data_IF_017410933829
#
_entry.id   IF_017410933829
#
_cell.length_a   1.000
_cell.length_b   1.000
_cell.length_c   1.000
_cell.angle_alpha   90.00
_cell.angle_beta   90.00
_cell.angle_gamma   90.00
#
_symmetry.space_group_name_H-M   'P 1'
#
loop_
_entity.id
_entity.type
_entity.pdbx_description
1 polymer ?
#
# COMPACT_ATOMS: atom_id res chain seq x y z
N UNK A 1 17.03 -27.27 -22.22
CA UNK A 1 16.98 -27.70 -21.10
C UNK A 1 15.63 -28.67 -20.25
N UNK A 2 15.07 -29.09 -19.05
CA UNK A 2 14.17 -29.61 -18.99
C UNK A 2 13.82 -29.35 -17.47
N UNK A 3 12.49 -28.56 -17.12
CA UNK A 3 11.61 -28.05 -16.25
C UNK A 3 11.80 -29.16 -15.17
N UNK A 4 12.04 -29.28 -13.55
CA UNK A 4 12.54 -29.66 -12.44
C UNK A 4 11.30 -30.22 -11.70
N UNK A 5 10.16 -29.21 -12.35
CA UNK A 5 8.79 -29.91 -11.56
C UNK A 5 8.14 -30.40 -12.55
N UNK A 6 8.21 -30.57 -13.82
CA UNK A 6 7.34 -31.53 -14.54
C UNK A 6 7.78 -32.24 -15.80
N UNK A 7 8.98 -31.62 -16.16
CA UNK A 7 9.82 -32.74 -16.89
C UNK A 7 9.73 -32.24 -18.18
N UNK A 8 8.68 -31.22 -18.79
CA UNK A 8 8.81 -30.80 -19.88
C UNK A 8 10.04 -30.27 -20.38
N UNK A 9 10.66 -30.86 -21.66
CA UNK A 9 11.70 -29.73 -22.40
C UNK A 9 11.33 -28.11 -22.49
N UNK A 10 12.74 -27.43 -22.38
CA UNK A 10 12.69 -25.55 -22.51
C UNK A 10 13.29 -25.32 -23.10
N UNK A 11 13.27 -24.18 -24.01
CA UNK A 11 14.11 -23.81 -24.32
C UNK A 11 15.37 -22.94 -23.38
N UNK A 12 16.53 -22.88 -23.91
CA UNK A 12 17.32 -22.66 -22.73
C UNK A 12 17.60 -21.41 -22.38
N UNK A 13 16.63 -19.96 -22.90
CA UNK A 13 16.33 -19.06 -22.12
C UNK A 13 15.05 -18.77 -21.85
N UNK A 14 14.04 -19.87 -21.75
CA UNK A 14 13.03 -19.82 -20.66
C UNK A 14 13.33 -19.27 -19.37
N UNK A 15 12.55 -18.53 -18.83
CA UNK A 15 12.89 -18.11 -17.61
C UNK A 15 11.64 -18.84 -16.60
N UNK A 16 10.35 -19.45 -17.55
CA UNK A 16 9.25 -20.05 -16.70
C UNK A 16 9.27 -21.07 -17.19
N UNK A 17 8.27 -22.60 -16.55
CA UNK A 17 7.56 -23.73 -17.80
C UNK A 17 6.38 -23.12 -17.99
N UNK A 18 6.36 -23.21 -19.00
CA UNK A 18 4.84 -22.98 -19.73
C UNK A 18 3.58 -23.42 -19.55
N UNK A 19 3.91 -24.97 -18.72
CA UNK A 19 2.54 -25.65 -18.48
C UNK A 19 2.71 -25.59 -16.90
N UNK A 20 3.35 -25.53 -15.84
CA UNK A 20 3.45 -25.67 -14.91
C UNK A 20 3.80 -24.02 -14.08
N UNK A 21 3.59 -22.81 -14.62
CA UNK A 21 4.41 -22.01 -14.29
C UNK A 21 6.19 -21.69 -13.25
N UNK A 22 6.58 -23.22 -13.44
CA UNK A 22 7.62 -22.92 -12.47
C UNK A 22 9.03 -22.64 -13.08
N UNK A 23 9.46 -21.54 -11.59
CA UNK A 23 10.84 -20.89 -12.67
C UNK A 23 11.89 -22.15 -13.21
N UNK A 24 12.18 -21.49 -13.90
CA UNK A 24 14.16 -22.36 -14.45
C UNK A 24 14.99 -21.74 -13.48
N UNK A 25 15.96 -22.84 -12.97
CA UNK A 25 16.87 -22.01 -11.91
C UNK A 25 18.19 -21.50 -12.67
N UNK A 26 18.25 -21.98 -13.79
CA UNK A 26 18.80 -21.26 -14.71
C UNK A 26 18.48 -19.12 -15.07
N UNK A 27 17.49 -19.08 -14.88
CA UNK A 27 17.10 -17.28 -14.76
C UNK A 27 17.34 -17.26 -13.34
N UNK A 28 17.59 -17.33 -12.56
CA UNK A 28 17.70 -17.32 -11.25
C UNK A 28 18.98 -17.19 -10.85
N UNK A 29 19.75 -17.78 -11.08
CA UNK A 29 21.36 -17.92 -10.96
C UNK A 29 21.77 -16.56 -12.06
N UNK A 30 21.70 -16.30 -12.65
CA UNK A 30 21.66 -14.80 -14.00
C UNK A 30 21.61 -13.92 -13.51
N UNK A 31 20.34 -13.60 -12.67
CA UNK A 31 19.91 -12.11 -12.65
C UNK A 31 20.49 -11.97 -10.60
N UNK A 32 20.68 -13.03 -10.19
CA UNK A 32 21.53 -12.94 -8.70
C UNK A 32 22.99 -12.23 -9.07
N UNK A 33 23.59 -13.31 -9.83
CA UNK A 33 25.23 -13.03 -10.37
C UNK A 33 25.21 -11.08 -11.42
N UNK A 34 24.49 -11.14 -12.17
CA UNK A 34 24.53 -9.85 -12.86
C UNK A 34 24.04 -8.74 -11.28
N UNK A 35 22.83 -8.88 -10.24
CA UNK A 35 22.74 -7.89 -9.61
C UNK A 35 23.90 -7.90 -8.39
N UNK A 36 24.97 -8.71 -8.52
CA UNK A 36 25.59 -8.90 -8.00
C UNK A 36 27.55 -8.36 -8.41
N UNK A 37 27.37 -8.54 -9.67
CA UNK A 37 28.10 -7.84 -10.20
C UNK A 37 28.21 -6.50 -10.61
N UNK A 38 26.84 -5.92 -10.12
CA UNK A 38 26.14 -4.36 -10.43
C UNK A 38 26.33 -3.63 -9.33
N UNK A 39 26.72 -4.24 -8.21
CA UNK A 39 26.77 -4.21 -6.93
C UNK A 39 25.31 -3.66 -6.23
N UNK A 40 24.21 -4.17 -6.95
CA UNK A 40 23.46 -3.62 -6.48
C UNK A 40 22.34 -4.67 -5.24
N UNK A 41 23.08 -5.53 -5.29
CA UNK A 41 22.76 -6.74 -4.03
C UNK A 41 24.44 -6.96 -3.29
N UNK A 42 24.31 -5.89 -1.78
CA UNK A 42 25.44 -5.67 -1.50
C UNK A 42 25.82 -6.74 -0.08
N UNK A 43 26.35 -7.44 -0.29
CA UNK A 43 26.44 -8.81 0.49
C UNK A 43 26.86 -8.35 2.10
N UNK A 44 26.39 -8.48 2.98
CA UNK A 44 25.93 -8.07 4.35
C UNK A 44 27.90 -7.96 4.69
N UNK A 45 28.65 -6.65 4.58
CA UNK A 45 29.08 -6.74 5.17
C UNK A 45 29.15 -6.43 7.03
N UNK A 46 29.70 -7.14 7.56
CA UNK A 46 29.39 -6.93 8.97
C UNK A 46 29.86 -5.91 9.90
N UNK A 47 28.41 -5.15 10.12
CA UNK A 47 28.79 -4.05 11.62
C UNK A 47 30.20 -2.78 11.50
N UNK A 48 30.22 -2.18 10.45
CA UNK A 48 31.07 -1.13 10.11
C UNK A 48 30.19 0.05 9.05
N UNK A 49 29.17 0.62 9.31
CA UNK A 49 28.57 1.82 9.88
C UNK A 49 29.86 2.81 10.26
N UNK A 50 30.69 3.37 9.48
CA UNK A 50 31.81 4.89 9.88
C UNK A 50 30.53 5.53 10.13
N UNK A 51 30.64 5.64 11.83
CA UNK A 51 29.41 6.85 11.95
C UNK A 51 29.86 7.98 11.09
N UNK A 52 28.44 7.97 10.78
CA UNK A 52 27.99 9.19 10.12
C UNK A 52 28.39 10.71 10.75
N UNK A 53 29.67 11.59 9.69
CA UNK A 53 30.70 12.65 10.48
C UNK A 53 29.17 13.33 11.18
N UNK A 54 29.79 14.06 12.22
CA UNK A 54 28.75 14.79 13.28
C UNK A 54 28.31 16.26 12.47
N UNK A 55 27.01 16.59 12.07
CA UNK A 55 26.81 17.45 10.97
C UNK A 55 27.64 18.35 11.34
N UNK A 56 28.76 19.06 10.66
CA UNK A 56 29.52 20.16 10.74
C UNK A 56 28.23 21.52 10.68
N UNK A 57 28.44 21.95 11.63
CA UNK A 57 28.15 22.76 12.70
C UNK A 57 27.71 24.04 11.19
N UNK A 58 26.13 24.34 11.03
CA UNK A 58 25.80 24.98 9.87
C UNK A 58 26.11 26.61 9.72
N UNK A 59 28.25 26.62 9.08
CA UNK A 59 28.14 28.14 9.17
C UNK A 59 27.29 29.30 9.12
N UNK A 60 27.03 30.21 9.91
CA UNK A 60 25.44 31.16 9.96
C UNK A 60 26.28 32.21 8.73
N UNK A 61 27.15 31.75 7.88
CA UNK A 61 27.06 32.77 6.43
C UNK A 61 26.37 31.85 5.71
N UNK A 62 24.85 32.43 5.63
CA UNK A 62 24.59 32.04 4.25
C UNK A 62 24.42 33.47 4.19
N UNK A 63 24.80 33.36 2.45
CA UNK A 63 25.23 34.26 1.80
C UNK A 63 23.86 35.41 1.58
N UNK A 64 23.97 36.70 1.60
CA UNK A 64 22.40 37.51 1.43
C UNK A 64 22.30 36.62 0.06
N UNK A 65 21.25 36.58 -0.42
CA UNK A 65 20.27 36.31 -1.62
C UNK A 65 20.38 37.52 -2.35
N UNK A 66 21.38 37.94 -3.04
CA UNK A 66 21.13 39.28 -3.70
C UNK A 66 19.83 39.75 -4.51
N UNK A 67 19.84 40.96 -3.94
CA UNK A 67 18.11 41.23 -4.51
C UNK A 67 17.82 41.34 -6.06
N UNK A 68 16.97 40.55 -6.33
CA UNK A 68 16.18 40.35 -7.45
C UNK A 68 16.77 41.70 -8.18
N UNK A 69 17.43 41.50 -9.26
CA UNK A 69 17.88 42.49 -10.23
C UNK A 69 16.76 43.21 -10.97
N UNK A 70 16.63 44.32 -10.99
CA UNK A 70 15.56 45.61 -10.70
C UNK A 70 15.04 44.65 -12.46
N UNK A 71 13.63 44.04 -12.66
CA UNK A 71 12.87 44.37 -14.13
C UNK A 71 13.20 45.18 -14.79
N UNK A 72 14.50 45.04 -16.33
CA UNK A 72 14.42 45.92 -17.10
C UNK A 72 13.03 46.15 -17.48
N UNK A 73 12.35 47.60 -17.25
CA UNK A 73 11.51 48.42 -17.77
C UNK A 73 11.21 48.12 -19.35
N UNK A 74 10.59 47.34 -19.53
CA UNK A 74 10.09 46.79 -20.80
C UNK A 74 9.34 48.24 -21.97
N UNK A 75 10.38 48.39 -22.99
CA UNK A 75 10.00 49.77 -23.35
C UNK A 75 9.07 49.52 -24.29
N UNK A 76 7.70 50.59 -23.91
CA UNK A 76 7.05 50.57 -25.13
C UNK A 76 7.49 50.78 -26.15
N UNK A 77 8.06 50.41 -27.10
CA UNK A 77 7.98 49.97 -29.04
C UNK A 77 6.64 49.44 -29.00
N UNK A 78 5.89 49.91 -29.60
CA UNK A 78 4.81 49.84 -30.22
C UNK A 78 4.83 48.73 -31.35
N UNK A 79 5.00 47.88 -31.13
CA UNK A 79 3.93 46.85 -32.08
C UNK A 79 3.34 47.44 -32.93
N UNK A 80 3.70 48.16 -34.36
CA UNK A 80 2.35 48.51 -35.24
C UNK A 80 1.75 47.41 -35.71
N UNK A 81 1.06 46.79 -35.80
CA UNK A 81 0.54 45.88 -36.88
C UNK A 81 0.26 43.73 -36.53
N UNK A 82 -0.57 44.38 -35.43
CA UNK A 82 -1.08 42.79 -35.87
C UNK A 82 -3.14 43.10 -35.80
N UNK A 83 -3.72 42.62 -36.54
CA UNK A 83 -4.94 42.43 -36.67
C UNK A 83 -6.12 42.51 -35.40
N UNK A 84 -6.99 43.37 -35.18
CA UNK A 84 -8.16 43.81 -34.40
C UNK A 84 -8.97 42.27 -34.30
N UNK A 85 -8.04 41.74 -33.78
CA UNK A 85 -9.13 40.06 -34.07
C UNK A 85 -9.43 40.05 -32.47
N UNK A 86 -11.32 40.03 -32.24
CA UNK A 86 -12.01 40.53 -31.52
C UNK A 86 -11.29 40.77 -29.90
N UNK A 87 -11.03 41.30 -28.83
CA UNK A 87 -10.64 41.45 -27.92
C UNK A 87 -11.71 41.31 -26.46
N UNK A 88 -11.62 40.10 -26.37
CA UNK A 88 -12.99 39.15 -25.56
C UNK A 88 -13.07 40.41 -24.72
N UNK A 89 -13.91 40.60 -24.10
CA UNK A 89 -14.62 41.89 -23.15
C UNK A 89 -13.63 41.63 -21.87
N UNK A 90 -13.69 42.45 -21.34
CA UNK A 90 -12.76 42.54 -20.41
C UNK A 90 -13.47 41.63 -18.57
N UNK A 91 -14.64 40.89 -19.07
CA UNK A 91 -15.01 40.79 -18.06
C UNK A 91 -15.00 38.33 -18.50
N UNK A 92 -14.74 38.57 -19.46
CA UNK A 92 -14.44 37.23 -19.37
C UNK A 92 -13.06 36.68 -18.37
N UNK A 93 -11.72 37.83 -18.24
CA UNK A 93 -10.96 37.47 -18.03
C UNK A 93 -11.36 37.64 -16.09
N UNK A 94 -12.02 38.09 -15.91
CA UNK A 94 -12.37 37.89 -13.89
C UNK A 94 -12.74 36.90 -13.98
N UNK A 95 -13.77 36.35 -14.49
CA UNK A 95 -14.71 35.17 -14.36
C UNK A 95 -13.18 33.77 -14.56
N UNK A 96 -12.34 33.62 -15.73
CA UNK A 96 -11.56 33.04 -15.76
C UNK A 96 -10.25 32.91 -14.26
N UNK A 97 -10.15 33.95 -13.38
CA UNK A 97 -9.55 34.13 -12.32
C UNK A 97 -9.91 33.34 -11.04
N UNK A 98 -11.26 33.87 -10.99
CA UNK A 98 -11.62 33.40 -10.18
C UNK A 98 -12.05 31.86 -10.07
N UNK A 99 -12.34 31.16 -11.51
CA UNK A 99 -12.43 29.52 -11.64
C UNK A 99 -11.14 28.93 -11.33
N UNK A 100 -9.98 29.52 -11.43
CA UNK A 100 -8.58 29.45 -11.08
C UNK A 100 -8.44 28.91 -9.23
N UNK A 101 -8.84 30.44 -9.27
CA UNK A 101 -8.71 30.72 -7.51
C UNK A 101 -9.97 29.52 -6.69
N UNK A 102 -11.01 29.14 -7.24
CA UNK A 102 -12.08 27.82 -6.90
C UNK A 102 -11.11 26.83 -7.10
N UNK A 103 -10.39 26.44 -8.07
CA UNK A 103 -9.47 25.19 -8.25
C UNK A 103 -8.52 24.79 -7.27
N UNK A 104 -7.88 26.40 -6.64
CA UNK A 104 -6.71 26.14 -6.16
C UNK A 104 -7.33 25.72 -4.67
N UNK A 105 -8.34 26.71 -4.23
CA UNK A 105 -9.19 26.31 -2.99
C UNK A 105 -9.60 24.52 -3.12
N UNK A 106 -10.28 24.17 -4.02
CA UNK A 106 -10.68 22.71 -3.96
C UNK A 106 -9.40 21.86 -3.96
N UNK A 107 -8.48 22.06 -4.71
CA UNK A 107 -7.03 20.94 -4.09
C UNK A 107 -6.55 21.37 -2.73
N UNK A 108 -6.35 22.53 -2.54
CA UNK A 108 -6.05 22.45 -1.18
C UNK A 108 -6.75 21.92 0.00
N UNK A 109 -8.17 21.57 -0.15
CA UNK A 109 -9.10 20.93 0.73
C UNK A 109 -8.77 19.57 0.45
N UNK A 110 -8.60 19.13 -0.78
CA UNK A 110 -8.27 17.85 -0.82
C UNK A 110 -6.89 17.28 -0.48
N UNK A 111 -6.07 18.12 -0.46
CA UNK A 111 -4.67 18.08 0.22
C UNK A 111 -4.91 18.07 1.97
N UNK A 112 -5.59 18.67 2.28
CA UNK A 112 -5.87 19.10 3.78
C UNK A 112 -6.74 17.57 4.30
N UNK A 113 -7.75 17.14 3.57
CA UNK A 113 -8.14 16.00 4.04
C UNK A 113 -7.47 14.61 4.14
N UNK A 114 -6.72 14.42 2.95
CA UNK A 114 -5.82 13.41 2.42
C UNK A 114 -4.49 13.60 3.94
N UNK A 115 -3.92 14.35 4.09
CA UNK A 115 -3.32 14.77 5.24
C UNK A 115 -3.92 14.53 6.40
N UNK A 116 -5.23 14.87 6.53
CA UNK A 116 -5.84 14.19 8.23
C UNK A 116 -5.96 13.12 8.21
N UNK A 117 -6.60 12.32 6.83
CA UNK A 117 -6.71 10.86 7.35
C UNK A 117 -4.89 9.55 7.18
N UNK A 118 -3.98 10.59 6.70
CA UNK A 118 -2.74 10.30 7.18
C UNK A 118 -2.55 10.35 8.38
N UNK A 119 -2.81 11.55 8.62
CA UNK A 119 -2.80 11.57 10.49
C UNK A 119 -3.34 10.20 11.42
N UNK A 120 -4.43 10.31 10.41
CA UNK A 120 -4.87 9.29 11.41
C UNK A 120 -4.91 7.81 11.45
N UNK A 121 -4.36 7.87 10.32
CA UNK A 121 -3.79 6.28 9.81
C UNK A 121 -2.71 5.50 10.61
N UNK A 122 -1.35 6.91 11.03
CA UNK A 122 -0.20 6.78 11.46
C UNK A 122 -0.92 6.35 13.43
N UNK A 123 -1.71 7.65 13.43
CA UNK A 123 -2.41 7.01 15.00
C UNK A 123 -2.64 5.80 15.42
N UNK A 124 -3.40 5.29 14.75
CA UNK A 124 -4.23 3.71 14.64
C UNK A 124 -3.09 2.82 13.96
N UNK A 125 -1.47 3.27 13.60
CA UNK A 125 -0.75 2.21 13.69
C UNK A 125 -0.04 1.94 14.81
N UNK A 126 0.53 3.52 15.46
CA UNK A 126 1.02 3.49 17.04
C UNK A 126 0.31 2.99 18.06
N UNK A 127 -1.00 3.30 18.10
CA UNK A 127 -1.69 2.30 19.03
C UNK A 127 -1.76 0.47 19.16
N UNK A 128 -1.83 0.27 18.11
CA UNK A 128 -1.67 -1.48 17.65
C UNK A 128 -0.14 -1.60 18.14
N UNK A 129 1.25 -0.67 18.24
CA UNK A 129 2.60 -1.43 18.61
C UNK A 129 2.23 -1.46 19.90
N UNK A 130 1.61 -0.24 20.32
CA UNK A 130 1.90 0.14 22.18
C UNK A 130 0.91 -1.27 22.36
N UNK A 131 -0.19 -2.22 21.36
CA UNK A 131 -0.73 -3.18 21.82
C UNK A 131 0.18 -4.68 22.18
N UNK A 132 1.01 -4.15 20.67
CA UNK A 132 2.08 -5.78 20.58
C UNK A 132 2.77 -5.22 21.98
N UNK A 133 3.22 -3.66 21.94
CA UNK A 133 4.64 -4.32 23.08
C UNK A 133 3.83 -4.34 24.42
N UNK A 134 2.61 -4.13 24.76
CA UNK A 134 1.69 -4.42 26.04
C UNK A 134 1.81 -5.91 25.89
N UNK A 135 1.06 -6.61 24.87
CA UNK A 135 1.41 -8.18 24.98
C UNK A 135 2.69 -9.06 25.05
N UNK A 136 3.95 -7.91 24.45
CA UNK A 136 4.66 -8.88 24.94
C UNK A 136 5.62 -8.55 26.20
N UNK A 137 5.08 -7.68 27.19
CA UNK A 137 5.35 -7.54 28.22
C UNK A 137 4.57 -8.86 29.08
N UNK A 138 3.51 -8.58 28.85
CA UNK A 138 2.21 -9.65 29.81
C UNK A 138 2.97 -11.31 29.23
N UNK A 139 3.15 -11.77 27.97
CA UNK A 139 3.83 -12.78 27.77
C UNK A 139 5.21 -12.98 28.20
N UNK A 140 5.91 -11.74 28.48
CA UNK A 140 7.04 -11.98 29.65
C UNK A 140 6.93 -12.39 30.83
N UNK A 141 6.32 -11.72 31.51
CA UNK A 141 5.48 -11.96 33.28
C UNK A 141 5.21 -13.10 33.05
N UNK A 142 4.12 -13.70 32.57
CA UNK A 142 3.76 -15.33 32.17
C UNK A 142 4.84 -16.23 32.04
N UNK A 143 5.52 -15.83 31.20
CA UNK A 143 7.13 -16.59 31.06
C UNK A 143 8.13 -16.66 32.86
N UNK A 144 8.24 -15.52 33.49
CA UNK A 144 8.84 -15.62 34.45
C UNK A 144 7.84 -15.96 36.01
N UNK A 145 6.31 -15.65 35.75
CA UNK A 145 5.49 -16.64 36.54
C UNK A 145 5.68 -18.70 36.47
N UNK A 146 6.13 -18.72 35.29
CA UNK A 146 6.00 -20.27 34.97
C UNK A 146 7.62 -20.65 35.43
N UNK A 147 8.36 -19.97 35.26
CA UNK A 147 9.69 -20.30 36.15
C UNK A 147 9.95 -20.28 36.98
N UNK A 148 8.99 -19.38 37.90
CA UNK A 148 8.79 -19.30 39.23
C UNK A 148 8.53 -20.92 39.87
N UNK A 149 6.86 -21.18 39.39
CA UNK A 149 6.55 -22.37 39.28
C UNK A 149 7.26 -23.56 39.19
N UNK A 150 8.61 -23.48 38.73
CA UNK A 150 9.33 -24.75 38.33
C UNK A 150 9.44 -24.80 39.16
N UNK A 151 10.62 -23.38 40.07
CA UNK A 151 11.55 -23.27 41.10
C UNK A 151 10.89 -23.59 42.29
N UNK A 152 9.55 -23.65 42.61
CA UNK A 152 8.59 -24.13 43.93
C UNK A 152 8.08 -25.91 43.54
N UNK A 153 7.77 -25.85 42.26
CA UNK A 153 7.63 -27.25 41.79
C UNK A 153 8.84 -27.93 41.15
N UNK A 154 9.83 -28.11 41.96
CA UNK A 154 10.88 -28.70 40.95
C UNK A 154 10.26 -30.10 40.19
N UNK A 155 9.98 -30.53 38.66
CA UNK A 155 9.11 -31.01 38.21
C UNK A 155 9.50 -32.54 38.98
N UNK A 156 8.44 -33.16 39.59
CA UNK A 156 8.75 -34.39 40.32
C UNK A 156 9.53 -35.25 38.53
N UNK A 157 10.57 -36.07 39.28
CA UNK A 157 11.26 -36.35 38.05
C UNK A 157 11.25 -37.49 36.72
N UNK A 158 10.40 -36.82 35.99
CA UNK A 158 9.65 -37.59 35.12
C UNK A 158 10.53 -39.18 34.50
N UNK A 159 9.32 -39.89 35.06
CA UNK A 159 9.78 -41.30 34.95
C UNK A 159 10.40 -41.79 34.20
N UNK A 160 11.34 -42.63 34.66
CA UNK A 160 12.25 -42.79 33.36
C UNK A 160 11.53 -43.57 32.51
N UNK A 161 12.34 -43.16 31.09
CA UNK A 161 11.42 -43.47 29.56
C UNK A 161 11.25 -44.79 29.76
N UNK A 162 9.72 -45.73 29.34
CA UNK A 162 9.76 -46.93 29.25
C UNK A 162 10.97 -47.38 28.57
N UNK A 163 11.49 -48.93 28.32
CA UNK A 163 12.16 -49.26 27.78
C UNK A 163 12.05 -48.97 26.31
N UNK A 164 12.97 -49.14 24.97
CA UNK A 164 12.21 -48.99 23.70
C UNK A 164 12.13 -50.21 23.76
N UNK A 165 10.96 -50.29 22.98
CA UNK A 165 10.30 -51.54 22.50
C UNK A 165 11.36 -52.43 21.98
N UNK A 166 11.02 -53.48 22.33
CA UNK A 166 11.42 -54.67 21.82
C UNK A 166 11.66 -54.38 20.08
N UNK A 167 12.86 -55.26 19.46
CA UNK A 167 12.96 -55.33 18.37
C UNK A 167 11.60 -56.64 17.31
N UNK A 168 10.85 -57.04 18.40
CA UNK A 168 9.80 -57.86 18.17
C UNK A 168 9.04 -57.15 17.77
N UNK A 169 8.11 -56.71 19.23
CA UNK A 169 7.48 -55.25 19.51
C UNK A 169 7.44 -54.09 17.92
N UNK A 170 8.62 -53.93 17.75
CA UNK A 170 8.36 -52.72 16.59
C UNK A 170 8.16 -53.36 15.35
N UNK A 171 8.86 -54.45 14.74
CA UNK A 171 8.64 -55.29 14.23
C UNK A 171 6.93 -55.33 14.00
N UNK A 172 6.44 -56.06 14.90
CA UNK A 172 4.66 -56.43 15.17
C UNK A 172 4.07 -54.98 14.73
N UNK A 173 4.77 -53.93 15.09
CA UNK A 173 3.91 -52.65 15.12
C UNK A 173 3.69 -52.15 14.27
N UNK A 174 4.86 -51.97 13.05
CA UNK A 174 5.10 -52.17 11.27
C UNK A 174 4.50 -52.66 10.81
N UNK A 175 4.30 -54.54 11.14
CA UNK A 175 3.64 -55.36 10.45
C UNK A 175 2.08 -54.92 10.13
N UNK A 176 1.69 -54.42 12.02
CA UNK A 176 0.10 -54.32 12.28
C UNK A 176 -0.43 -52.82 11.36
N UNK A 177 0.61 -52.54 11.19
CA UNK A 177 0.24 -50.66 10.23
C UNK A 177 0.64 -50.85 8.95
N UNK A 178 1.02 -51.72 8.07
CA UNK A 178 1.41 -51.88 7.21
C UNK A 178 0.18 -52.56 6.37
N UNK A 179 -0.02 -53.84 7.53
CA UNK A 179 -1.36 -54.64 7.06
C UNK A 179 -2.90 -53.58 7.22
N UNK A 180 -2.84 -52.55 8.37
CA UNK A 180 -4.45 -52.05 8.24
C UNK A 180 -4.09 -50.91 6.79
N UNK A 181 -3.27 -50.77 6.31
CA UNK A 181 -2.68 -49.69 5.30
C UNK A 181 -3.08 -50.74 3.67
N UNK A 182 -3.13 -52.06 3.70
CA UNK A 182 -3.56 -52.12 3.19
C UNK A 182 -4.75 -53.08 2.57
N UNK A 183 -5.55 -52.61 3.84
CA UNK A 183 -7.28 -53.60 3.89
C UNK A 183 -7.74 -52.05 3.99
N UNK A 184 -7.29 -50.77 3.71
CA UNK A 184 -8.20 -49.62 2.90
C UNK A 184 -8.34 -50.21 1.45
N UNK A 185 -10.07 -50.23 1.27
CA UNK A 185 -10.41 -50.52 -0.17
C UNK A 185 -9.93 -49.43 -0.83
N UNK A 186 -9.76 -49.56 -2.22
CA UNK A 186 -9.78 -48.83 -3.37
C UNK A 186 -10.94 -48.18 -3.24
N UNK A 187 -12.15 -48.10 -3.07
CA UNK A 187 -13.34 -47.10 -3.29
C UNK A 187 -13.08 -45.84 -2.35
N UNK A 188 -12.31 -45.55 -1.03
CA UNK A 188 -11.56 -44.66 -0.45
C UNK A 188 -10.24 -43.59 -0.96
N UNK A 189 -10.25 -44.41 -1.79
CA UNK A 189 -9.00 -43.26 -2.37
C UNK A 189 -9.70 -41.89 -3.15
N UNK A 190 -10.92 -42.77 -4.40
CA UNK A 190 -11.47 -41.41 -4.83
C UNK A 190 -12.27 -40.42 -4.40
N UNK A 191 -12.22 -40.56 -2.81
CA UNK A 191 -12.74 -39.52 -1.78
C UNK A 191 -11.75 -38.36 -1.96
N UNK A 192 -10.34 -38.43 -1.61
CA UNK A 192 -9.18 -37.53 -1.11
C UNK A 192 -8.29 -36.52 -1.90
N UNK A 193 -8.57 -37.26 -3.53
CA UNK A 193 -7.94 -35.87 -4.57
C UNK A 193 -8.43 -34.60 -4.87
N UNK A 194 -9.77 -34.68 -4.03
CA UNK A 194 -10.63 -33.37 -3.82
C UNK A 194 -10.01 -32.08 -2.61
N UNK A 195 -9.21 -32.75 -2.11
CA UNK A 195 -8.92 -31.66 -0.89
C UNK A 195 -7.35 -31.01 -1.22
N UNK A 196 -6.80 -30.58 -2.81
CA UNK A 196 -5.60 -30.09 -3.08
C UNK A 196 -6.01 -28.99 -3.78
N UNK A 197 -7.36 -28.64 -3.40
CA UNK A 197 -7.80 -27.16 -4.52
C UNK A 197 -7.39 -25.97 -3.36
N UNK A 198 -7.57 -25.99 -2.11
CA UNK A 198 -7.45 -24.65 -1.14
C UNK A 198 -6.12 -23.67 -0.75
N UNK A 199 -4.73 -24.62 -1.46
CA UNK A 199 -3.82 -23.85 -1.86
C UNK A 199 -3.45 -22.63 -2.76
N UNK A 200 -4.27 -23.17 -3.87
CA UNK A 200 -4.34 -22.21 -4.80
C UNK A 200 -4.82 -20.51 -4.44
N UNK A 201 -6.25 -20.56 -3.47
CA UNK A 201 -7.24 -19.31 -3.51
C UNK A 201 -5.96 -18.60 -3.13
N UNK A 202 -5.13 -19.03 -1.83
CA UNK A 202 -4.47 -17.90 -1.53
C UNK A 202 -3.23 -17.78 -2.11
N UNK A 203 -2.63 -18.28 -2.52
CA UNK A 203 -1.59 -17.84 -3.78
C UNK A 203 -1.75 -16.61 -4.75
N UNK A 204 -3.30 -17.00 -5.86
CA UNK A 204 -4.19 -16.25 -6.88
C UNK A 204 -4.23 -14.95 -5.83
N UNK A 205 -4.72 -14.99 -4.55
CA UNK A 205 -5.41 -13.88 -3.80
C UNK A 205 -3.64 -13.16 -4.01
N UNK A 206 -2.62 -13.32 -3.68
CA UNK A 206 -1.67 -12.74 -3.36
C UNK A 206 -0.67 -12.35 -4.57
N UNK A 207 -0.67 -13.36 -5.54
CA UNK A 207 -0.56 -13.14 -7.23
C UNK A 207 -1.19 -11.63 -7.67
N UNK A 208 -2.66 -11.90 -7.44
CA UNK A 208 -3.53 -10.65 -8.16
C UNK A 208 -3.08 -9.28 -6.98
N UNK A 209 -2.53 -9.52 -5.87
CA UNK A 209 -2.44 -8.31 -5.50
C UNK A 209 -0.82 -7.74 -5.71
N UNK A 210 -0.29 -8.26 -5.74
CA UNK A 210 1.37 -7.82 -5.96
C UNK A 210 1.25 -7.76 -7.97
N UNK A 211 0.68 -8.17 -8.80
CA UNK A 211 0.00 -7.57 -9.92
C UNK A 211 -0.61 -6.53 -10.20
N UNK A 212 -1.42 -6.19 -9.55
CA UNK A 212 -1.99 -4.90 -9.38
C UNK A 212 -1.28 -3.89 -8.17
N UNK A 213 -0.46 -3.95 -7.35
CA UNK A 213 0.62 -3.16 -6.96
C UNK A 213 2.11 -2.57 -7.64
N UNK A 214 2.00 -3.44 -8.50
CA UNK A 214 3.46 -3.44 -9.75
C UNK A 214 2.15 -2.85 -10.73
N UNK A 215 1.33 -2.97 -11.22
CA UNK A 215 0.70 -2.18 -12.47
C UNK A 215 0.54 -0.56 -11.94
N UNK A 216 0.15 -0.10 -10.81
CA UNK A 216 0.01 1.00 -9.75
C UNK A 216 1.57 1.83 -10.08
N UNK A 217 2.37 1.38 -9.64
CA UNK A 217 3.46 1.57 -9.22
C UNK A 217 4.16 2.17 -10.88
N UNK A 218 4.21 1.07 -11.75
CA UNK A 218 4.18 1.47 -12.89
C UNK A 218 3.49 2.87 -13.74
N UNK A 219 2.18 3.19 -13.15
CA UNK A 219 1.80 3.68 -13.60
C UNK A 219 1.42 5.40 -12.84
N UNK A 220 2.14 5.40 -11.61
CA UNK A 220 2.82 6.44 -10.92
C UNK A 220 3.84 6.86 -11.46
N UNK A 221 4.65 5.80 -12.08
CA UNK A 221 6.11 6.14 -12.44
C UNK A 221 5.61 7.33 -13.94
N UNK A 222 4.62 6.42 -15.08
CA UNK A 222 4.17 7.00 -15.98
C UNK A 222 4.05 8.78 -15.76
N UNK A 223 3.02 8.80 -14.59
CA UNK A 223 2.73 10.19 -14.16
C UNK A 223 3.52 11.10 -13.80
N UNK A 224 4.74 10.72 -13.09
CA UNK A 224 5.64 11.40 -12.56
C UNK A 224 6.18 12.42 -13.94
N UNK A 225 6.98 11.37 -14.82
CA UNK A 225 7.23 11.27 -16.43
C UNK A 225 6.76 12.61 -16.91
N UNK A 226 5.39 12.24 -16.60
CA UNK A 226 4.24 12.98 -17.66
C UNK A 226 4.22 14.04 -17.28
N UNK A 227 4.66 15.13 -15.84
CA UNK A 227 4.79 16.12 -15.14
C UNK A 227 5.93 17.07 -15.35
N UNK A 228 7.35 16.85 -15.67
CA UNK A 228 8.42 16.89 -15.54
C UNK A 228 8.99 17.46 -17.20
N UNK A 229 8.31 16.53 -17.93
CA UNK A 229 8.18 16.89 -19.48
C UNK A 229 7.77 18.38 -19.74
N UNK A 230 7.97 19.77 -19.70
CA UNK A 230 7.36 20.94 -20.04
C UNK A 230 7.27 21.02 -21.23
N UNK A 231 5.95 21.00 -21.67
CA UNK A 231 5.88 20.97 -22.80
C UNK A 231 7.00 21.68 -24.15
N UNK A 232 7.19 21.16 -24.81
CA UNK A 232 8.43 21.92 -26.00
C UNK A 232 7.47 23.44 -26.47
N UNK A 233 8.12 23.91 -26.23
CA UNK A 233 8.00 25.30 -26.44
C UNK A 233 7.57 25.33 -28.19
N UNK A 234 6.56 24.49 -28.47
CA UNK A 234 6.24 25.00 -30.26
C UNK A 234 5.33 26.27 -30.26
N UNK A 235 6.03 26.79 -30.69
CA UNK A 235 5.49 28.18 -31.51
C UNK A 235 4.27 27.70 -31.86
N UNK A 236 3.52 27.67 -32.02
CA UNK A 236 2.04 27.24 -32.22
C UNK A 236 2.21 28.68 -33.02
N UNK A 237 2.55 28.40 -34.52
CA UNK A 237 2.01 29.34 -35.34
C UNK A 237 0.48 29.12 -35.87
N UNK A 238 -0.49 29.75 -35.53
CA UNK A 238 -1.27 29.61 -36.04
C UNK A 238 -1.77 30.36 -37.04
N UNK A 239 -1.62 29.31 -37.85
CA UNK A 239 -2.22 29.86 -39.75
C UNK A 239 -3.72 29.59 -39.29
N UNK A 240 -4.96 30.39 -38.98
CA UNK A 240 -5.57 30.61 -39.55
C UNK A 240 -5.44 31.29 -40.90
N UNK A 241 -6.41 29.99 -41.59
CA UNK A 241 -6.89 29.95 -42.72
C UNK A 241 -8.53 30.57 -42.42
N UNK A 242 -8.60 31.67 -42.62
CA UNK A 242 -9.79 32.89 -42.97
C UNK A 242 -10.63 31.65 -44.00
N UNK A 243 -11.75 30.72 -43.63
CA UNK A 243 -12.81 30.06 -44.61
C UNK A 243 -13.87 31.12 -44.34
N UNK A 244 -13.94 32.21 -44.66
CA UNK A 244 -15.63 33.07 -45.14
C UNK A 244 -16.46 31.72 -45.17
N UNK A 245 -17.17 30.61 -44.24
CA UNK A 245 -18.61 30.53 -44.01
C UNK A 245 -19.58 31.49 -44.04
N UNK A 246 -20.46 32.03 -44.50
CA UNK A 246 -21.34 32.73 -44.09
C UNK A 246 -22.57 31.87 -43.81
N UNK A 247 -22.90 31.57 -42.50
CA UNK A 247 -23.77 31.54 -41.94
C UNK A 247 -24.91 31.53 -41.56
N UNK A 248 -25.78 31.85 -42.26
CA UNK A 248 -27.20 32.60 -41.74
C UNK A 248 -27.81 32.44 -40.22
N UNK A 249 -27.65 33.65 -39.66
CA UNK A 249 -27.68 33.37 -38.05
C UNK A 249 -29.81 33.32 -37.94
N UNK A 250 -30.19 32.40 -37.40
CA UNK A 250 -31.33 32.26 -37.27
C UNK A 250 -31.86 32.16 -35.75
N UNK A 251 -32.23 33.26 -35.50
CA UNK A 251 -32.49 33.38 -33.91
C UNK A 251 -33.37 32.55 -33.25
N UNK A 252 -33.01 31.60 -32.59
CA UNK A 252 -33.96 31.25 -31.27
C UNK A 252 -33.06 30.59 -30.07
N UNK A 253 -33.16 31.79 -29.24
CA UNK A 253 -32.65 31.12 -27.63
C UNK A 253 -33.55 30.33 -27.18
N UNK A 254 -32.81 28.83 -27.07
CA UNK A 254 -33.17 28.10 -26.15
C UNK A 254 -32.48 28.06 -25.13
N UNK A 255 -33.38 28.43 -24.08
CA UNK A 255 -32.85 28.35 -22.60
C UNK A 255 -33.09 27.25 -22.41
N UNK A 256 -31.96 26.46 -21.82
CA UNK A 256 -31.55 25.07 -20.96
C UNK A 256 -32.00 25.32 -19.70
N UNK A 257 -32.78 24.95 -19.21
CA UNK A 257 -33.30 24.85 -17.57
C UNK A 257 -32.26 23.54 -17.20
N UNK A 258 -31.31 23.54 -16.69
CA UNK A 258 -30.81 22.31 -16.16
C UNK A 258 -31.45 21.88 -14.76
N UNK A 259 -32.23 21.13 -14.96
CA UNK A 259 -33.63 20.21 -13.85
C UNK A 259 -32.44 19.43 -13.63
N UNK A 260 -32.18 19.83 -11.82
CA UNK A 260 -31.31 18.89 -11.20
C UNK A 260 -32.71 17.74 -10.32
N UNK A 261 -32.82 16.88 -11.07
CA UNK A 261 -33.41 16.12 -10.04
C UNK A 261 -33.41 15.23 -8.91
N UNK A 262 -33.47 16.05 -7.92
CA UNK A 262 -33.62 16.08 -6.61
C UNK A 262 -34.18 14.49 -6.56
N UNK A 263 -33.39 12.94 -6.80
CA UNK A 263 -34.52 11.83 -6.04
C UNK A 263 -34.53 11.85 -4.98
N UNK A 264 -35.61 11.83 -4.32
CA UNK A 264 -35.61 11.29 -2.86
C UNK A 264 -35.31 10.15 -2.27
N UNK A 265 -34.22 9.74 -1.47
CA UNK A 265 -34.03 8.54 -0.03
C UNK A 265 -34.69 9.36 0.73
N UNK A 266 -36.01 8.26 0.37
CA UNK A 266 -36.57 7.81 1.85
C UNK A 266 -35.84 7.42 2.46
N UNK A 267 -35.70 8.00 3.36
CA UNK A 267 -35.27 7.60 5.23
C UNK A 267 -36.10 6.94 6.03
N UNK A 268 -35.97 5.50 6.05
CA UNK A 268 -36.97 5.05 7.24
C UNK A 268 -37.05 5.49 8.34
N UNK A 269 -38.72 6.03 9.14
CA UNK A 269 -38.69 6.38 10.44
C UNK A 269 -38.11 5.51 11.18
N UNK A 270 -36.66 6.04 11.83
CA UNK A 270 -36.49 5.16 13.69
C UNK A 270 -37.17 5.76 14.49
N UNK A 271 -38.22 5.18 15.28
CA UNK A 271 -38.77 5.82 16.36
C UNK A 271 -37.14 6.24 17.43
N UNK A 272 -37.86 7.39 18.45
CA UNK A 272 -36.75 7.87 19.64
C UNK A 272 -36.75 6.56 20.95
N UNK A 273 -35.80 5.80 20.79
CA UNK A 273 -34.99 5.09 21.99
C UNK A 273 -34.88 5.88 22.96
N UNK A 274 -35.65 6.42 24.18
CA UNK A 274 -35.03 6.63 25.48
C UNK A 274 -33.67 6.00 25.78
N UNK A 275 -32.68 6.91 25.65
CA UNK A 275 -31.35 6.38 26.51
C UNK A 275 -31.88 7.22 27.78
N UNK A 276 -32.02 6.42 28.85
CA UNK A 276 -32.31 6.48 30.47
C UNK A 276 -30.81 6.60 30.76
N UNK A 277 -30.46 8.02 30.83
CA UNK A 277 -29.24 8.53 31.99
C UNK A 277 -29.21 6.82 33.01
N UNK A 278 -28.14 6.48 33.28
CA UNK A 278 -27.49 6.16 34.56
C UNK A 278 -26.55 6.71 35.23
N UNK A 279 -26.85 7.98 35.58
CA UNK A 279 -25.58 8.04 36.49
C UNK A 279 -25.21 7.11 37.71
N UNK A 280 -24.15 6.47 37.03
CA UNK A 280 -23.88 5.84 38.04
C UNK A 280 -23.05 6.47 39.41
N UNK A 281 -23.24 6.73 40.43
CA UNK A 281 -22.59 7.55 41.65
C UNK A 281 -21.50 5.95 42.05
N UNK A 282 -20.38 6.62 41.53
CA UNK A 282 -19.37 6.13 42.47
C UNK A 282 -18.44 7.14 43.17
N UNK A 283 -19.27 6.87 44.51
CA UNK A 283 -18.84 7.34 45.77
C UNK A 283 -17.28 6.71 46.30
N UNK A 284 -16.15 7.33 46.34
CA UNK A 284 -15.25 7.05 47.07
C UNK A 284 -15.49 6.83 48.42
N UNK A 285 -16.01 5.19 48.62
CA UNK A 285 -15.55 4.86 50.14
C UNK A 285 -14.21 5.35 51.29
N UNK A 286 -14.18 6.36 51.93
CA UNK A 286 -13.49 6.35 52.80
C UNK A 286 -13.45 5.19 53.75
N UNK A 287 -12.46 4.53 53.81
CA UNK A 287 -11.82 3.58 54.67
C UNK A 287 -11.19 3.98 55.85
N UNK A 288 -11.23 4.77 57.16
CA UNK A 288 -10.47 5.17 57.84
C UNK A 288 -10.86 3.95 58.75
N UNK A 289 -9.88 3.17 59.62
CA UNK A 289 -10.07 3.48 60.68
C UNK A 289 -10.62 1.80 61.42
N UNK A 290 -10.23 0.51 62.03
CA UNK A 290 -9.98 0.44 63.31
C UNK A 290 -9.46 -1.03 63.37
N UNK A 291 -9.14 -1.38 64.56
CA UNK A 291 -8.88 -2.93 65.12
C UNK A 291 -8.32 -4.18 64.23
N UNK A 292 -7.14 -4.52 64.62
CA UNK A 292 -6.80 -4.96 65.69
C UNK A 292 -4.95 -5.27 65.35
#
# INVERSE_FOLDING_TARGET
>A
MRCENCGRGLADDAAFCPDCGARTATSAGGVYELARTAGLIGGSVASGIPDAPEPAEAAEDVPEVPEPAELPEVGADRVAGTDTADVAAPEDFLDSAKVREVHRRAAQAIVETAQSDLRDELADIARRDDMLEAASRDAADLARSAEQERMIHPAATSPPPPPPPSAYEQMSAETSERAAAQSMSPDAQEAVEVSGGRCCAAGCVIFILVVGLLMALGLWEAQQDAEETEPPSAEINIVILNEESEVEMTKQPHVVYARTEREGLLAPEGTPREVRAMQGHNSPRRLNDVLH
#
